data_IF_823810824819
#
_entry.id   IF_823810824819
#
_cell.length_a   1.000
_cell.length_b   1.000
_cell.length_c   1.000
_cell.angle_alpha   90.00
_cell.angle_beta   90.00
_cell.angle_gamma   90.00
#
_symmetry.space_group_name_H-M   'P 1'
#
loop_
_entity.id
_entity.type
_entity.pdbx_description
1 polymer ?
#
# COMPACT_ATOMS: atom_id res chain seq x y z
N UNK A 1 -50.26 -3.46 19.88
CA UNK A 1 -49.55 -2.76 19.68
C UNK A 1 -48.48 -2.94 18.25
N UNK A 2 -49.42 -2.05 17.23
CA UNK A 2 -49.13 -2.16 16.09
C UNK A 2 -48.05 -1.65 15.45
N UNK A 3 -47.29 -3.19 15.11
CA UNK A 3 -46.03 -2.07 14.06
C UNK A 3 -46.28 -1.57 13.09
N UNK A 4 -46.18 -0.39 12.60
CA UNK A 4 -45.99 0.33 11.35
C UNK A 4 -44.87 -0.10 10.67
N UNK A 5 -44.63 -0.82 9.55
CA UNK A 5 -43.35 -0.79 8.95
C UNK A 5 -43.50 -0.17 7.55
N UNK A 6 -42.69 0.88 7.82
CA UNK A 6 -42.24 1.80 6.30
C UNK A 6 -40.90 1.05 5.74
N UNK A 7 -41.40 0.89 3.96
CA UNK A 7 -40.68 0.77 3.01
C UNK A 7 -39.82 1.61 2.70
N UNK A 8 -38.56 2.17 3.43
CA UNK A 8 -37.34 2.69 2.36
C UNK A 8 -36.38 1.25 2.51
N UNK A 9 -35.75 1.02 1.56
CA UNK A 9 -34.65 -0.16 1.26
C UNK A 9 -34.12 -0.38 2.49
N UNK A 10 -33.95 -1.58 2.57
CA UNK A 10 -33.14 -2.25 3.68
C UNK A 10 -32.13 -1.63 4.67
N UNK A 11 -32.06 -1.59 5.91
CA UNK A 11 -31.31 -2.51 6.65
C UNK A 11 -32.66 -2.97 7.73
N UNK A 12 -32.77 -3.68 8.28
CA UNK A 12 -33.16 -3.99 9.92
C UNK A 12 -32.59 -4.45 10.81
N UNK A 13 -32.44 -3.09 12.09
CA UNK A 13 -30.84 -3.50 12.62
C UNK A 13 -31.77 -3.54 14.52
N UNK A 14 -31.75 -5.09 14.97
CA UNK A 14 -32.38 -4.87 16.14
C UNK A 14 -31.61 -4.99 17.41
N UNK A 15 -31.48 -3.56 18.17
CA UNK A 15 -30.57 -3.33 18.99
C UNK A 15 -31.95 -2.91 20.20
N UNK A 16 -31.48 -3.08 21.25
CA UNK A 16 -32.76 -2.49 22.21
C UNK A 16 -31.61 -1.28 22.88
N UNK A 17 -32.78 -0.03 22.72
CA UNK A 17 -32.04 0.94 22.93
C UNK A 17 -33.15 2.24 22.79
N UNK A 18 -33.46 3.00 23.08
CA UNK A 18 -34.13 4.67 22.78
C UNK A 18 -32.79 5.75 22.33
N UNK A 19 -32.80 5.92 20.81
CA UNK A 19 -32.42 7.03 21.13
C UNK A 19 -32.69 8.16 20.68
N UNK A 20 -32.20 9.28 21.26
CA UNK A 20 -32.78 10.71 21.13
C UNK A 20 -32.31 11.20 19.33
N UNK A 21 -33.03 11.68 18.23
CA UNK A 21 -32.67 12.12 17.29
C UNK A 21 -31.64 13.79 17.26
N UNK A 22 -30.86 13.65 17.31
CA UNK A 22 -30.11 14.90 17.12
C UNK A 22 -28.46 15.02 16.76
N UNK A 23 -27.82 13.07 16.74
CA UNK A 23 -26.70 13.38 16.01
C UNK A 23 -26.97 11.74 15.17
N UNK A 24 -26.68 12.34 13.86
CA UNK A 24 -26.72 11.21 12.88
C UNK A 24 -24.72 10.45 13.18
N UNK A 25 -25.25 9.45 14.19
CA UNK A 25 -24.10 8.92 14.33
C UNK A 25 -24.39 7.43 13.34
N UNK A 26 -23.24 8.05 11.81
CA UNK A 26 -22.76 7.34 11.26
C UNK A 26 -22.31 5.93 11.75
N UNK A 27 -23.23 4.76 11.79
CA UNK A 27 -22.45 3.12 11.85
C UNK A 27 -21.73 3.21 10.90
N UNK A 28 -20.22 3.36 10.95
CA UNK A 28 -19.28 3.00 9.87
C UNK A 28 -19.27 0.93 10.24
N UNK A 29 -19.75 0.17 9.54
CA UNK A 29 -19.47 -1.23 9.94
C UNK A 29 -17.93 -1.14 10.01
N UNK A 30 -17.36 -1.50 11.48
CA UNK A 30 -15.92 -1.93 11.53
C UNK A 30 -15.14 -2.34 10.27
N UNK A 31 -16.23 -3.36 9.38
CA UNK A 31 -15.26 -4.07 7.79
C UNK A 31 -15.78 -3.31 6.20
N UNK A 32 -15.96 -1.72 6.59
CA UNK A 32 -15.71 -0.56 5.77
C UNK A 32 -14.37 0.29 5.84
N UNK A 33 -13.67 0.53 6.73
CA UNK A 33 -11.94 0.84 6.75
C UNK A 33 -11.37 0.02 5.30
N UNK A 34 -11.09 0.63 4.67
CA UNK A 34 -10.18 0.36 3.71
C UNK A 34 -8.80 -0.39 4.17
N UNK A 35 -8.76 -1.66 4.10
CA UNK A 35 -7.48 -2.75 4.43
C UNK A 35 -5.96 -1.81 4.51
N UNK A 36 -5.77 -1.31 5.45
CA UNK A 36 -4.90 -0.25 6.10
C UNK A 36 -3.27 -0.90 5.27
N UNK A 37 -2.84 -0.77 4.14
CA UNK A 37 -2.01 -1.44 3.46
C UNK A 37 -0.47 -0.51 4.13
N UNK A 38 0.22 -1.23 4.85
CA UNK A 38 1.96 -0.91 5.31
C UNK A 38 2.17 0.30 4.08
N UNK A 39 2.76 1.35 4.18
CA UNK A 39 4.07 2.26 3.72
C UNK A 39 5.15 1.49 2.77
N UNK A 40 4.98 0.81 1.77
CA UNK A 40 6.22 0.37 1.29
C UNK A 40 7.36 1.16 1.96
N UNK A 41 8.50 0.84 2.47
CA UNK A 41 9.10 1.77 2.67
C UNK A 41 10.58 0.97 1.72
N UNK A 42 11.40 1.91 1.17
CA UNK A 42 12.86 1.04 0.28
C UNK A 42 13.77 1.62 0.92
N UNK A 43 15.01 0.98 1.46
CA UNK A 43 16.01 1.54 2.21
C UNK A 43 17.34 0.83 1.17
N UNK A 44 18.05 1.98 1.00
CA UNK A 44 19.51 1.51 -0.07
C UNK A 44 20.73 1.55 0.63
N UNK A 45 20.74 0.38 0.41
CA UNK A 45 22.85 0.22 0.91
C UNK A 45 23.55 0.13 -0.06
N UNK A 46 24.40 1.54 -0.17
CA UNK A 46 25.73 1.35 -1.12
C UNK A 46 26.34 0.14 -0.71
N UNK A 47 26.91 -1.11 -1.79
CA UNK A 47 28.10 -2.01 -1.29
C UNK A 47 29.35 -1.68 -1.64
N UNK A 48 30.23 -2.52 -1.52
CA UNK A 48 31.48 -1.68 -1.45
C UNK A 48 32.35 -1.96 -2.67
N UNK A 49 31.73 -2.82 -3.69
CA UNK A 49 31.89 -2.72 -5.28
C UNK A 49 30.97 -1.44 -5.96
N UNK A 50 30.43 -0.41 -5.41
CA UNK A 50 29.33 0.21 -5.79
C UNK A 50 28.08 0.23 -6.00
N UNK A 51 27.74 -1.49 -6.14
CA UNK A 51 26.42 -1.71 -6.51
C UNK A 51 25.46 -1.21 -5.32
N UNK A 52 24.35 -1.30 -5.50
CA UNK A 52 22.82 -0.95 -4.36
C UNK A 52 22.07 -2.00 -3.48
N UNK A 53 22.10 -2.28 -2.76
CA UNK A 53 21.54 -3.20 -2.40
C UNK A 53 20.36 -2.70 -1.93
N UNK A 54 18.80 -2.74 -2.03
CA UNK A 54 17.37 -2.27 -1.99
C UNK A 54 16.98 -3.31 -0.82
N UNK A 55 16.56 -3.05 0.12
CA UNK A 55 15.46 -3.70 1.26
C UNK A 55 14.42 -2.82 1.15
N UNK A 56 13.54 -3.92 0.87
CA UNK A 56 12.44 -3.09 0.85
C UNK A 56 11.07 -4.23 1.94
N UNK A 57 10.62 -3.03 2.30
CA UNK A 57 8.98 -3.83 3.94
C UNK A 57 8.00 -3.13 3.62
N UNK A 58 6.87 -4.02 3.30
CA UNK A 58 6.14 -3.69 3.31
C UNK A 58 4.72 -4.44 3.53
N UNK A 59 3.55 -4.96 2.99
CA UNK A 59 2.19 -5.85 3.27
C UNK A 59 3.32 -7.37 2.84
N UNK A 60 2.68 -8.18 3.45
CA UNK A 60 3.05 -9.71 3.11
C UNK A 60 2.33 -9.91 2.13
N UNK A 61 3.27 -10.68 1.49
CA UNK A 61 2.50 -10.96 -0.51
C UNK A 61 2.21 -10.38 -1.37
N UNK A 62 2.78 -9.07 -1.05
CA UNK A 62 2.26 -8.00 -2.31
C UNK A 62 3.13 -8.13 -3.83
N UNK A 63 2.38 -8.19 -4.65
CA UNK A 63 3.32 -7.90 -5.45
C UNK A 63 3.56 -6.17 -5.72
N UNK A 64 4.83 -5.92 -6.37
CA UNK A 64 5.06 -4.58 -7.03
C UNK A 64 6.26 -3.98 -7.68
N UNK A 65 6.21 -3.84 -8.46
CA UNK A 65 7.69 -3.54 -9.18
C UNK A 65 8.47 -2.02 -8.63
N UNK A 66 9.60 -2.14 -8.58
CA UNK A 66 10.25 -1.29 -8.39
C UNK A 66 11.26 -0.89 -9.40
N UNK A 67 11.11 0.50 -9.22
CA UNK A 67 11.78 1.22 -10.66
C UNK A 67 13.14 2.37 -9.99
N UNK A 68 13.93 2.08 -11.05
CA UNK A 68 15.07 2.84 -10.61
C UNK A 68 14.98 4.30 -12.00
N UNK A 69 15.72 5.24 -11.78
CA UNK A 69 16.12 6.49 -12.19
C UNK A 69 17.25 7.16 -11.68
N UNK A 70 18.36 7.93 -12.70
CA UNK A 70 18.75 8.81 -12.89
C UNK A 70 19.13 10.23 -12.73
N UNK A 71 17.86 10.54 -13.61
CA UNK A 71 17.39 11.83 -13.47
C UNK A 71 16.12 12.12 -12.79
N UNK A 72 15.38 11.23 -12.08
CA UNK A 72 14.09 11.34 -11.45
C UNK A 72 12.50 12.05 -12.67
N UNK A 73 13.12 11.99 -14.15
CA UNK A 73 11.91 12.14 -15.21
C UNK A 73 11.96 10.60 -15.53
N UNK A 74 13.38 10.11 -16.04
CA UNK A 74 13.30 8.45 -16.59
C UNK A 74 13.19 7.36 -15.70
N UNK A 75 12.19 6.81 -15.78
CA UNK A 75 11.68 5.75 -14.66
C UNK A 75 12.26 4.27 -15.83
N UNK A 76 13.08 3.74 -15.12
CA UNK A 76 13.26 1.96 -15.53
C UNK A 76 12.92 0.86 -14.67
N UNK A 77 11.82 0.05 -15.03
CA UNK A 77 11.72 -1.21 -14.30
C UNK A 77 13.17 -2.16 -13.90
N UNK A 78 13.08 -1.68 -12.41
CA UNK A 78 14.76 -2.79 -12.10
C UNK A 78 14.33 -4.17 -11.82
N UNK A 79 12.92 -4.38 -11.27
CA UNK A 79 12.72 -5.15 -10.71
C UNK A 79 11.21 -5.47 -10.64
N UNK A 80 10.23 -6.80 -10.59
CA UNK A 80 9.37 -6.81 -10.20
C UNK A 80 9.31 -7.96 -9.26
N UNK A 81 9.16 -7.65 -7.72
CA UNK A 81 9.20 -8.38 -6.82
C UNK A 81 7.70 -8.83 -6.16
N UNK A 82 7.25 -10.01 -5.24
CA UNK A 82 6.57 -10.08 -4.30
C UNK A 82 7.44 -10.51 -2.75
N UNK A 83 6.70 -9.72 -1.93
CA UNK A 83 7.21 -9.58 -0.26
C UNK A 83 6.64 -10.91 0.28
N UNK A 84 7.70 -11.38 1.05
CA UNK A 84 7.60 -12.80 1.83
C UNK A 84 6.68 -12.63 2.72
N UNK A 85 6.22 -13.36 3.59
CA UNK A 85 5.39 -13.53 4.52
C UNK A 85 5.90 -12.47 5.96
N UNK A 86 7.00 -12.28 5.90
CA UNK A 86 7.32 -10.83 6.81
C UNK A 86 6.98 -9.30 6.41
N UNK A 87 6.86 -9.15 4.63
CA UNK A 87 6.33 -8.15 3.86
C UNK A 87 7.95 -7.74 3.37
N UNK A 88 8.75 -8.43 3.05
CA UNK A 88 10.74 -7.99 3.12
C UNK A 88 10.68 -8.63 1.38
N UNK A 89 11.38 -8.12 0.86
CA UNK A 89 11.94 -7.91 -0.37
C UNK A 89 13.05 -7.82 -0.51
N UNK A 90 14.23 -8.24 -0.96
CA UNK A 90 15.76 -8.08 -1.09
C UNK A 90 16.75 -7.72 -2.79
N UNK A 91 16.48 -6.60 -3.62
CA UNK A 91 16.82 -6.62 -4.42
C UNK A 91 18.13 -5.94 -4.59
N UNK A 92 19.12 -6.42 -5.72
CA UNK A 92 20.02 -5.78 -6.31
C UNK A 92 20.52 -4.86 -7.29
N UNK A 93 20.93 -3.47 -7.25
CA UNK A 93 21.21 -2.82 -9.07
C UNK A 93 22.64 -2.79 -9.05
N UNK A 94 22.96 -3.84 -9.51
CA UNK A 94 24.70 -3.68 -10.30
C UNK A 94 25.08 -2.65 -11.13
N UNK A 95 24.10 -1.91 -11.76
CA UNK A 95 24.03 -1.23 -12.70
C UNK A 95 24.27 0.34 -12.00
N UNK A 96 23.96 0.77 -10.74
CA UNK A 96 24.39 1.62 -10.03
C UNK A 96 26.10 2.21 -9.71
N UNK A 97 26.17 1.10 -9.74
CA UNK A 97 28.38 1.23 -9.68
C UNK A 97 28.50 2.06 -10.90
N UNK A 98 27.80 2.18 -11.87
CA UNK A 98 28.29 2.72 -12.91
C UNK A 98 27.23 3.97 -13.12
N UNK A 99 26.94 4.37 -12.51
CA UNK A 99 26.11 5.80 -12.76
C UNK A 99 26.46 6.44 -11.38
N UNK A 100 26.65 8.22 -11.39
CA UNK A 100 26.79 9.03 -10.62
C UNK A 100 25.78 9.13 -9.60
N UNK A 101 24.44 8.82 -9.78
CA UNK A 101 23.53 8.79 -8.87
C UNK A 101 22.30 8.05 -9.02
N UNK A 102 21.06 7.73 -8.27
CA UNK A 102 20.32 6.62 -8.28
C UNK A 102 19.22 7.16 -7.60
N UNK A 103 18.07 7.11 -8.07
CA UNK A 103 17.16 7.12 -7.49
C UNK A 103 15.98 5.94 -7.49
N UNK A 104 15.02 5.87 -6.53
CA UNK A 104 14.63 4.44 -6.33
C UNK A 104 13.02 4.70 -5.80
N UNK A 105 12.14 4.08 -6.84
CA UNK A 105 10.53 3.97 -6.31
C UNK A 105 9.36 2.77 -6.17
N UNK A 106 8.81 2.52 -5.76
CA UNK A 106 7.46 1.70 -6.14
C UNK A 106 6.89 1.75 -6.75
N UNK A 107 6.24 1.04 -7.78
CA UNK A 107 4.87 1.14 -8.53
C UNK A 107 4.45 0.19 -9.03
N UNK A 108 3.89 0.00 -10.10
CA UNK A 108 2.81 -1.04 -10.68
C UNK A 108 3.59 -1.25 -12.14
N UNK A 109 3.06 -1.97 -12.71
CA UNK A 109 3.45 -2.26 -13.91
C UNK A 109 3.79 -0.84 -15.02
N UNK A 110 2.62 -0.04 -14.77
CA UNK A 110 2.73 1.40 -16.01
C UNK A 110 3.84 2.10 -15.21
N UNK A 111 4.69 2.62 -13.85
CA UNK A 111 4.99 3.70 -14.02
C UNK A 111 5.20 3.40 -12.23
N UNK A 112 6.41 4.01 -11.52
CA UNK A 112 6.21 4.63 -10.03
C UNK A 112 5.13 5.18 -9.25
N UNK A 113 4.55 4.90 -8.12
CA UNK A 113 3.71 6.06 -7.67
C UNK A 113 4.62 7.19 -6.71
N UNK A 114 4.50 8.27 -7.47
CA UNK A 114 5.32 9.16 -7.11
C UNK A 114 4.06 9.78 -6.24
#
# INVERSE_FOLDING_TARGET
>A
MEQIQFWLGGFIASAKGIYTINEVMLLVPDDDLPPVTPPTVITPEVLADGSVRLVLTGAPNTSLTIWASDDLANWVALAVATTDQDGLVVVEDADAASLPRRFYATGDAEGPAL
#
